data_IF_819771555955
#
_entry.id   IF_819771555955
#
_cell.length_a   1.000
_cell.length_b   1.000
_cell.length_c   1.000
_cell.angle_alpha   90.00
_cell.angle_beta   90.00
_cell.angle_gamma   90.00
#
_symmetry.space_group_name_H-M   'P 1'
#
loop_
_entity.id
_entity.type
_entity.pdbx_description
1 polymer ?
#
# COMPACT_ATOMS: atom_id res chain seq x y z
N UNK A 1 -13.43 6.66 -16.13
CA UNK A 1 -12.12 5.97 -16.84
C UNK A 1 -11.29 5.57 -15.87
N UNK A 2 -11.31 6.33 -14.71
CA UNK A 2 -10.30 6.09 -13.28
C UNK A 2 -11.45 4.85 -12.89
N UNK A 3 -12.03 5.20 -12.91
CA UNK A 3 -13.06 3.40 -12.37
C UNK A 3 -13.07 2.37 -12.75
N UNK A 4 -12.56 2.07 -14.19
CA UNK A 4 -12.09 1.23 -14.44
C UNK A 4 -10.94 0.68 -14.55
N UNK A 5 -9.76 1.95 -14.16
CA UNK A 5 -8.77 1.27 -13.74
C UNK A 5 -8.49 0.73 -12.45
N UNK A 6 -9.59 1.42 -11.69
CA UNK A 6 -9.27 0.76 -9.88
C UNK A 6 -9.91 -0.60 -9.88
N UNK A 7 -11.18 -1.41 -10.70
CA UNK A 7 -11.61 -2.03 -11.16
C UNK A 7 -10.29 -3.30 -11.73
N UNK A 8 -9.44 -3.12 -12.54
CA UNK A 8 -8.40 -3.76 -12.53
C UNK A 8 -7.44 -3.89 -11.77
N UNK A 9 -7.04 -2.49 -10.80
CA UNK A 9 -6.33 -2.51 -10.28
C UNK A 9 -6.51 -3.48 -9.05
N UNK A 10 -7.87 -3.65 -8.39
CA UNK A 10 -8.62 -4.57 -7.66
C UNK A 10 -8.46 -6.11 -7.93
N UNK A 11 -8.57 -6.29 -9.63
CA UNK A 11 -8.22 -7.53 -9.78
C UNK A 11 -6.99 -8.04 -9.69
N UNK A 12 -5.78 -7.03 -9.97
CA UNK A 12 -4.50 -7.60 -9.84
C UNK A 12 -4.21 -8.09 -8.29
N UNK A 13 -4.52 -6.45 -8.18
CA UNK A 13 -4.18 -7.50 -6.30
C UNK A 13 -4.66 -8.09 -5.49
N UNK A 14 -5.68 -8.72 -5.90
CA UNK A 14 -6.69 -9.92 -6.07
C UNK A 14 -5.69 -11.28 -6.64
N UNK A 15 -4.88 -11.07 -7.34
CA UNK A 15 -4.51 -12.40 -8.35
C UNK A 15 -3.15 -12.16 -8.03
N UNK A 16 -2.15 -11.39 -7.45
CA UNK A 16 -0.85 -11.22 -6.97
C UNK A 16 -0.56 -12.12 -5.45
N UNK A 17 -0.31 -13.44 -5.99
CA UNK A 17 -0.16 -14.12 -5.38
C UNK A 17 1.51 -13.90 -4.15
N UNK A 18 2.32 -13.11 -4.55
CA UNK A 18 3.09 -12.76 -4.05
C UNK A 18 3.04 -11.85 -2.62
N UNK A 19 1.62 -10.56 -3.01
CA UNK A 19 1.24 -9.95 -2.03
C UNK A 19 0.32 -10.23 -1.27
N UNK A 20 -0.20 -11.25 -1.44
CA UNK A 20 -1.14 -11.91 -1.22
C UNK A 20 -0.54 -12.98 0.30
N UNK A 21 0.46 -13.67 -0.39
CA UNK A 21 1.82 -14.29 0.66
C UNK A 21 2.24 -13.44 1.83
N UNK A 22 2.50 -12.24 1.08
CA UNK A 22 3.15 -10.92 2.57
C UNK A 22 1.90 -10.91 2.90
N UNK A 23 1.10 -10.87 3.15
CA UNK A 23 -0.37 -9.99 3.52
C UNK A 23 -0.36 -11.26 4.55
N UNK A 24 -0.24 -12.58 4.42
CA UNK A 24 -0.98 -14.01 4.76
C UNK A 24 0.21 -14.38 5.69
N UNK A 25 1.59 -14.27 5.08
CA UNK A 25 2.81 -14.27 5.21
C UNK A 25 3.63 -13.70 6.50
N UNK A 26 3.17 -12.76 6.70
CA UNK A 26 3.99 -11.67 7.35
C UNK A 26 3.81 -12.42 8.82
N UNK A 27 2.87 -13.77 8.84
CA UNK A 27 3.38 -14.50 9.84
C UNK A 27 4.31 -15.17 10.35
N UNK A 28 5.20 -15.07 8.92
CA UNK A 28 6.33 -16.33 8.77
C UNK A 28 7.29 -16.05 7.81
N UNK A 29 7.33 -14.80 7.33
CA UNK A 29 8.61 -13.89 6.51
C UNK A 29 9.35 -13.76 7.23
N UNK A 30 9.10 -13.37 8.72
CA UNK A 30 9.92 -13.28 9.89
C UNK A 30 9.89 -15.02 10.30
N UNK A 31 10.58 -15.53 9.71
CA UNK A 31 10.54 -17.24 10.18
C UNK A 31 10.54 -16.72 11.63
N UNK A 32 10.39 -17.90 12.92
CA UNK A 32 11.04 -17.82 14.08
C UNK A 32 12.30 -17.50 13.91
N UNK A 33 12.51 -16.52 15.51
CA UNK A 33 14.06 -16.06 15.37
C UNK A 33 14.80 -16.70 14.81
N UNK A 34 15.57 -16.73 13.92
CA UNK A 34 16.91 -17.48 12.80
C UNK A 34 18.13 -17.55 14.38
N UNK A 35 19.00 -18.23 14.12
CA UNK A 35 20.58 -18.27 15.16
C UNK A 35 20.58 -16.90 14.76
N UNK A 36 20.29 -15.70 14.37
CA UNK A 36 21.09 -14.39 13.92
C UNK A 36 20.18 -13.45 15.38
N UNK A 37 19.14 -13.47 15.18
CA UNK A 37 18.02 -12.65 15.94
C UNK A 37 18.49 -13.32 17.38
N UNK A 38 18.98 -14.93 17.90
CA UNK A 38 19.15 -15.08 19.28
C UNK A 38 20.98 -14.29 19.56
N UNK A 39 21.46 -14.50 18.43
CA UNK A 39 22.92 -13.73 18.96
C UNK A 39 23.11 -12.38 18.84
N UNK A 40 22.62 -11.64 18.33
CA UNK A 40 22.28 -10.31 18.03
C UNK A 40 21.74 -9.81 19.71
N UNK A 41 20.63 -11.12 20.20
CA UNK A 41 20.15 -9.98 21.60
C UNK A 41 21.27 -10.72 22.73
N UNK A 42 21.90 -11.74 22.48
CA UNK A 42 22.90 -12.32 23.58
C UNK A 42 24.04 -11.03 23.31
N UNK A 43 24.43 -10.86 22.37
CA UNK A 43 25.48 -9.45 22.10
C UNK A 43 25.71 -8.37 22.52
N UNK A 44 24.09 -8.05 23.21
CA UNK A 44 23.87 -6.50 23.49
C UNK A 44 23.47 -5.80 22.48
N UNK A 45 23.83 -6.04 21.19
CA UNK A 45 23.56 -5.52 19.43
C UNK A 45 22.01 -4.70 19.77
N UNK A 46 22.14 -3.55 20.25
CA UNK A 46 20.39 -2.60 19.94
C UNK A 46 20.63 -2.27 18.31
N UNK A 47 21.37 -2.37 17.75
CA UNK A 47 21.44 -2.14 16.14
C UNK A 47 20.59 -2.70 15.25
N UNK A 48 20.95 -4.00 15.33
CA UNK A 48 20.41 -5.65 14.71
C UNK A 48 18.80 -5.52 15.38
N UNK A 49 18.35 -4.98 16.55
CA UNK A 49 17.26 -5.14 16.99
C UNK A 49 16.35 -4.30 16.20
N UNK A 50 16.78 -3.14 15.63
CA UNK A 50 16.51 -1.90 15.16
C UNK A 50 16.27 -2.19 13.79
N UNK A 51 17.04 -2.78 12.33
CA UNK A 51 17.14 -3.67 11.39
C UNK A 51 15.61 -4.88 11.68
N UNK A 52 15.74 -5.21 12.62
CA UNK A 52 14.41 -6.56 12.64
C UNK A 52 13.42 -5.96 13.23
N UNK A 53 13.50 -4.26 13.34
CA UNK A 53 11.83 -3.92 13.63
C UNK A 53 11.74 -3.58 12.62
N UNK A 54 12.11 -3.06 11.36
CA UNK A 54 11.39 -3.15 10.05
C UNK A 54 10.78 -3.78 9.46
N UNK A 55 10.71 -5.08 10.12
CA UNK A 55 10.04 -6.16 9.93
C UNK A 55 9.22 -6.33 11.04
N UNK A 56 7.51 -6.80 10.62
CA UNK A 56 7.09 -7.31 12.20
C UNK A 56 7.49 -8.50 12.93
N UNK A 57 7.99 -8.67 13.58
CA UNK A 57 8.44 -9.73 14.34
C UNK A 57 7.15 -10.30 15.07
N UNK A 58 6.59 -11.25 14.77
CA UNK A 58 5.48 -11.63 15.28
C UNK A 58 4.22 -10.96 16.07
N UNK A 59 4.10 -10.16 15.58
CA UNK A 59 3.00 -8.69 15.47
C UNK A 59 1.59 -9.27 14.97
N UNK A 60 0.29 -8.99 15.09
CA UNK A 60 -0.57 -8.83 14.76
C UNK A 60 -0.59 -7.93 13.69
N UNK A 61 -0.78 -8.72 12.27
CA UNK A 61 -1.38 -7.02 11.54
C UNK A 61 -2.61 -6.56 11.78
N UNK A 62 -2.28 -5.19 12.18
CA UNK A 62 -3.61 -4.51 12.51
C UNK A 62 -3.85 -3.80 10.92
N UNK A 63 -3.58 -4.17 10.25
CA UNK A 63 -4.54 -4.33 8.65
C UNK A 63 -5.02 -5.90 8.96
N UNK A 64 -6.02 -5.84 9.66
CA UNK A 64 -6.75 -7.27 9.50
C UNK A 64 -8.12 -7.20 9.49
N UNK A 65 -8.98 -7.72 9.10
CA UNK A 65 -10.36 -8.57 8.55
C UNK A 65 -11.48 -6.85 8.82
N UNK A 66 -11.52 -6.71 7.34
CA UNK A 66 -12.26 -5.42 6.82
C UNK A 66 -11.48 -3.82 7.76
N UNK A 67 -10.56 -3.82 7.35
CA UNK A 67 -9.97 -2.25 7.08
C UNK A 67 -9.86 -1.92 6.05
N UNK A 68 -9.96 -0.55 6.47
CA UNK A 68 -10.02 0.70 5.44
C UNK A 68 -8.72 0.81 5.34
N UNK A 69 -7.80 0.12 4.04
CA UNK A 69 -6.67 0.66 4.04
C UNK A 69 -6.37 2.17 3.46
N UNK A 70 -6.12 2.92 2.10
CA UNK A 70 -5.76 3.84 2.00
C UNK A 70 -7.20 4.57 1.26
N UNK A 71 -7.59 6.05 1.43
CA UNK A 71 -8.41 6.71 1.05
C UNK A 71 -7.25 7.40 -0.15
N UNK A 72 -8.02 7.72 -1.68
CA UNK A 72 -7.14 8.49 -2.70
C UNK A 72 -8.70 9.23 -3.03
N UNK A 73 -8.28 10.38 -3.02
CA UNK A 73 -9.05 11.95 -2.67
C UNK A 73 -8.19 12.45 -4.27
N UNK A 74 -8.93 12.37 -5.43
CA UNK A 74 -8.48 13.64 -6.67
C UNK A 74 -9.30 14.38 -6.48
N UNK A 75 -8.62 15.78 -6.20
CA UNK A 75 -8.96 17.49 -5.73
C UNK A 75 -9.94 18.03 -6.82
N UNK A 76 -10.15 17.72 -8.21
CA UNK A 76 -10.20 18.65 -9.13
C UNK A 76 -11.72 18.35 -9.40
N UNK A 77 -11.71 16.58 -9.18
CA UNK A 77 -13.05 15.90 -9.93
C UNK A 77 -13.84 15.61 -8.26
N UNK A 78 -13.05 15.44 -7.11
CA UNK A 78 -13.94 15.21 -6.23
C UNK A 78 -13.96 13.83 -5.69
N UNK A 79 -13.59 12.83 -6.77
CA UNK A 79 -13.83 11.19 -7.25
C UNK A 79 -12.48 10.66 -5.88
N UNK A 80 -13.34 10.35 -4.94
CA UNK A 80 -13.14 9.39 -3.95
C UNK A 80 -12.43 7.76 -3.76
N UNK A 81 -11.64 7.59 -3.75
CA UNK A 81 -11.73 5.62 -4.09
C UNK A 81 -10.80 4.86 -2.66
N UNK A 82 -11.69 4.12 -1.96
CA UNK A 82 -11.40 3.53 -1.46
C UNK A 82 -10.65 2.08 -1.38
N UNK A 83 -9.13 1.88 -1.12
CA UNK A 83 -8.99 0.34 -0.95
C UNK A 83 -9.00 -0.12 0.50
N UNK A 84 -9.60 -1.11 0.42
CA UNK A 84 -10.08 -1.74 1.75
C UNK A 84 -9.53 -3.12 1.51
N UNK A 85 -9.09 -3.80 2.60
CA UNK A 85 -8.81 -5.74 2.84
C UNK A 85 -9.71 -6.22 3.91
N UNK A 86 -10.62 -7.21 3.22
CA UNK A 86 -11.21 -8.05 4.19
C UNK A 86 -11.05 -9.47 3.91
N UNK A 87 -10.31 -10.22 4.87
CA UNK A 87 -10.42 -11.54 4.84
C UNK A 87 -9.28 -11.96 3.79
N UNK A 88 -8.26 -11.16 3.60
CA UNK A 88 -7.66 -11.16 2.46
C UNK A 88 -7.74 -11.17 0.81
N UNK A 89 -8.89 -10.80 1.23
CA UNK A 89 -9.38 -10.42 -0.19
C UNK A 89 -9.53 -8.67 -0.53
N UNK A 90 -8.48 -8.06 -1.80
CA UNK A 90 -8.50 -6.48 -1.47
C UNK A 90 -10.48 -6.20 -2.41
N UNK A 91 -10.81 -4.94 -2.07
CA UNK A 91 -12.06 -4.14 -2.48
C UNK A 91 -11.92 -3.00 -2.80
N UNK A 92 -12.25 -2.75 -3.74
CA UNK A 92 -12.21 -0.68 -4.46
C UNK A 92 -13.14 -0.21 -4.54
N UNK A 93 -13.17 0.72 -3.91
CA UNK A 93 -15.06 1.06 -4.09
C UNK A 93 -15.10 2.73 -4.13
N UNK A 94 -15.92 3.27 -5.21
CA UNK A 94 -15.62 4.97 -5.05
C UNK A 94 -16.65 5.10 -4.52
N UNK A 95 -16.38 6.26 -3.66
CA UNK A 95 -17.18 7.16 -2.52
C UNK A 95 -16.98 7.26 -1.79
N UNK A 96 -17.66 7.36 0.22
CA UNK A 96 -17.35 7.56 1.02
C UNK A 96 -16.05 6.65 2.28
N UNK A 97 -15.50 7.22 2.82
CA UNK A 97 -15.09 6.11 4.11
C UNK A 97 -14.85 6.53 5.27
N UNK A 98 -14.68 5.61 6.11
CA UNK A 98 -15.08 6.53 7.68
C UNK A 98 -13.24 7.04 8.34
N UNK A 99 -12.56 5.73 8.03
CA UNK A 99 -11.58 5.85 9.18
C UNK A 99 -10.15 5.21 8.02
N UNK A 100 -9.71 5.40 7.02
CA UNK A 100 -8.57 4.79 6.17
C UNK A 100 -7.75 5.35 7.17
N UNK A 101 -6.74 3.96 7.26
CA UNK A 101 -5.13 4.33 7.57
C UNK A 101 -4.51 5.39 6.98
N UNK A 102 -4.36 5.52 5.63
CA UNK A 102 -3.75 6.58 5.07
C UNK A 102 -4.93 6.90 4.15
N UNK A 103 -4.65 8.32 3.82
CA UNK A 103 -5.25 8.84 2.99
C UNK A 103 -4.85 10.08 2.36
N UNK A 104 -4.39 10.00 0.79
CA UNK A 104 -4.02 11.05 0.03
C UNK A 104 -4.83 11.64 -0.75
N UNK A 105 -4.50 12.58 -0.87
CA UNK A 105 -5.78 13.60 -1.40
C UNK A 105 -4.73 14.77 -2.56
N UNK A 106 -4.81 13.96 -4.10
CA UNK A 106 -3.73 14.84 -4.96
C UNK A 106 -4.78 15.05 -6.17
N UNK A 107 -3.91 16.13 -6.92
CA UNK A 107 -4.22 16.20 -8.52
C UNK A 107 -4.54 15.30 -9.27
N UNK A 108 -5.49 15.27 -10.02
CA UNK A 108 -5.42 14.35 -11.23
C UNK A 108 -4.19 13.81 -12.20
N UNK A 109 -3.47 14.87 -12.10
CA UNK A 109 -2.05 14.46 -13.05
C UNK A 109 -1.16 14.24 -11.95
N UNK A 110 -1.17 14.17 -10.90
CA UNK A 110 -0.04 13.43 -9.68
C UNK A 110 -0.49 12.11 -9.86
N UNK A 111 -1.70 11.27 -9.80
CA UNK A 111 -1.87 10.35 -9.38
C UNK A 111 -2.29 9.36 -10.74
N UNK A 112 -1.90 10.24 -12.33
CA UNK A 112 -1.79 9.55 -13.49
C UNK A 112 -0.12 9.39 -13.27
N UNK A 113 0.73 10.04 -13.28
CA UNK A 113 1.97 10.04 -13.22
C UNK A 113 2.31 8.65 -11.96
N UNK A 114 1.87 8.87 -10.91
CA UNK A 114 1.79 7.85 -10.15
C UNK A 114 1.87 6.25 -10.78
N UNK A 115 0.72 6.55 -11.11
CA UNK A 115 -0.01 4.87 -12.32
C UNK A 115 0.92 4.99 -13.33
N UNK A 116 1.57 5.80 -14.08
CA UNK A 116 2.21 5.31 -14.89
C UNK A 116 3.77 4.86 -14.50
N UNK A 117 4.02 5.21 -13.23
CA UNK A 117 5.50 4.75 -12.67
C UNK A 117 6.63 5.48 -12.71
N UNK A 118 5.99 7.10 -13.55
CA UNK A 118 6.68 8.45 -13.58
C UNK A 118 6.78 9.20 -12.42
N UNK A 119 6.55 9.21 -11.73
CA UNK A 119 6.39 9.42 -9.84
C UNK A 119 6.24 8.31 -8.98
N UNK A 120 7.33 8.36 -7.93
CA UNK A 120 7.40 7.06 -7.17
C UNK A 120 6.51 7.76 -5.95
N UNK A 121 5.89 7.25 -5.45
CA UNK A 121 4.75 7.07 -4.23
C UNK A 121 5.33 8.19 -3.28
N UNK A 122 6.64 7.35 -2.90
CA UNK A 122 7.27 7.70 -1.54
C UNK A 122 7.72 9.18 -1.73
N UNK A 123 8.07 9.91 -2.68
CA UNK A 123 8.29 11.23 -3.19
C UNK A 123 6.80 12.13 -3.52
N UNK A 124 5.60 11.28 -4.14
CA UNK A 124 4.43 12.22 -4.71
C UNK A 124 4.38 12.45 -2.76
N UNK A 125 3.74 12.16 -2.08
CA UNK A 125 3.40 12.24 -0.76
C UNK A 125 4.24 13.37 0.11
N UNK A 126 5.59 13.66 -0.43
CA UNK A 126 5.99 14.55 -0.15
C UNK A 126 5.65 15.97 -0.31
N UNK A 127 4.87 16.18 -1.64
CA UNK A 127 5.00 17.58 -2.46
C UNK A 127 3.70 18.01 -2.00
N UNK A 128 4.14 19.85 -1.93
CA UNK A 128 3.35 20.94 -1.55
C UNK A 128 1.67 20.65 -1.56
N UNK A 129 1.13 20.17 -2.94
CA UNK A 129 0.25 20.05 -3.65
C UNK A 129 -0.36 18.71 -3.18
N UNK A 130 -0.17 17.89 -2.12
CA UNK A 130 -0.37 16.41 -2.41
C UNK A 130 -0.66 16.49 -0.71
N UNK A 131 -1.98 16.60 -0.23
CA UNK A 131 -2.28 16.24 1.20
C UNK A 131 -2.43 14.90 2.14
N UNK A 132 -1.90 14.56 2.95
CA UNK A 132 -1.52 13.80 3.78
C UNK A 132 -1.91 13.44 4.68
N UNK A 133 -2.99 12.73 5.08
CA UNK A 133 -3.43 12.08 6.82
C UNK A 133 -3.11 10.28 6.87
N UNK A 134 -2.73 10.15 8.47
CA UNK A 134 -2.41 8.74 8.67
C UNK A 134 -2.72 8.79 9.95
N UNK A 135 -2.70 7.21 10.12
CA UNK A 135 -3.10 7.24 11.58
C UNK A 135 -1.58 6.58 12.13
N UNK A 136 -1.43 7.18 13.43
CA UNK A 136 -0.23 6.96 14.08
C UNK A 136 -0.20 5.41 14.81
N UNK A 137 -1.39 4.33 14.62
CA UNK A 137 -1.65 3.71 15.57
C UNK A 137 -0.87 2.55 14.45
N UNK A 138 -0.73 2.60 13.17
CA UNK A 138 -0.06 1.24 12.24
C UNK A 138 1.63 1.18 13.01
N UNK A 139 1.78 -0.27 13.02
CA UNK A 139 3.02 -0.80 13.37
C UNK A 139 3.75 -0.40 11.88
N UNK A 140 5.17 -0.61 12.00
CA UNK A 140 6.04 -0.08 10.77
C UNK A 140 5.94 -1.37 9.33
N UNK A 141 5.30 -2.03 10.23
CA UNK A 141 5.30 -3.77 9.03
C UNK A 141 4.03 -3.21 8.29
N UNK A 142 3.11 -2.48 8.66
CA UNK A 142 1.72 -2.23 7.92
C UNK A 142 1.92 -0.88 7.17
N UNK A 143 2.91 -0.36 7.45
CA UNK A 143 3.39 0.63 6.65
C UNK A 143 4.06 0.22 5.22
N UNK A 144 4.92 -0.47 5.42
CA UNK A 144 5.62 -1.28 4.17
C UNK A 144 4.24 -1.97 3.84
N UNK A 145 3.35 -2.66 3.73
CA UNK A 145 2.22 -3.30 3.40
C UNK A 145 1.69 -2.20 2.47
N UNK A 146 0.96 -0.91 2.90
CA UNK A 146 0.31 0.10 2.30
C UNK A 146 1.39 0.56 1.13
N UNK A 147 2.79 0.62 1.59
CA UNK A 147 3.34 1.11 0.50
C UNK A 147 3.17 0.31 -0.78
N UNK A 148 3.70 -1.21 -0.10
CA UNK A 148 3.57 -1.98 -1.86
C UNK A 148 2.55 -1.75 -2.43
N UNK A 149 0.72 -1.92 -1.23
CA UNK A 149 -0.35 -1.80 -2.21
C UNK A 149 -0.35 -0.95 -3.54
N UNK A 150 0.30 0.75 -3.11
CA UNK A 150 0.56 1.82 -3.71
C UNK A 150 1.63 1.62 -5.25
N UNK A 151 2.73 1.09 -4.78
CA UNK A 151 3.62 0.29 -5.67
C UNK A 151 2.80 0.09 -6.38
N UNK A 152 2.56 -1.72 -6.21
CA UNK A 152 1.46 -2.17 -7.15
C UNK A 152 0.72 -1.46 -8.47
N UNK A 153 0.00 0.00 -8.01
CA UNK A 153 -0.93 0.13 -8.91
C UNK A 153 0.12 0.86 -9.74
N UNK A 154 2.01 0.67 -9.84
CA UNK A 154 2.31 0.92 -11.22
C UNK A 154 2.90 0.11 -12.22
N UNK A 155 2.32 -1.03 -11.50
CA UNK A 155 2.23 -2.65 -12.30
C UNK A 155 1.50 -2.80 -13.37
N UNK A 156 0.46 -2.27 -12.64
CA UNK A 156 -0.57 -2.37 -14.16
C UNK A 156 -1.08 -2.46 -14.84
N UNK A 157 -0.37 -0.62 -15.56
CA UNK A 157 -0.47 -0.58 -17.11
C UNK A 157 0.95 -1.25 -17.90
N UNK A 158 2.02 -1.58 -17.17
CA UNK A 158 3.39 -2.45 -17.72
C UNK A 158 2.74 -3.98 -18.31
N UNK A 159 2.01 -4.99 -17.51
CA UNK A 159 1.15 -5.72 -18.26
C UNK A 159 0.59 -5.72 -19.79
N UNK A 160 -0.34 -4.38 -19.86
CA UNK A 160 -1.61 -3.81 -20.56
C UNK A 160 -1.21 -2.92 -21.36
N UNK A 161 0.23 -2.76 -22.22
CA UNK A 161 0.36 -1.72 -23.15
C UNK A 161 -0.39 -1.08 -23.92
N UNK A 162 -1.96 -1.50 -24.08
CA UNK A 162 -2.98 -0.59 -24.62
C UNK A 162 -3.43 0.82 -23.85
N UNK A 163 -3.12 0.42 -22.16
CA UNK A 163 -3.47 1.41 -21.00
C UNK A 163 -3.20 2.42 -21.28
N UNK A 164 -1.29 2.92 -21.46
CA UNK A 164 -0.47 3.68 -21.26
C UNK A 164 -1.46 5.20 -21.98
N UNK A 165 -1.69 4.93 -22.91
CA UNK A 165 -2.57 6.15 -23.93
C UNK A 165 -4.16 6.50 -23.46
N UNK A 166 -4.81 5.43 -22.65
CA UNK A 166 -5.90 5.86 -22.33
C UNK A 166 -6.10 5.95 -20.35
N UNK A 167 -4.69 6.50 -19.79
CA UNK A 167 -4.39 7.56 -18.42
C UNK A 167 -3.94 8.17 -19.07
N UNK A 168 -3.45 8.22 -20.08
CA UNK A 168 -3.10 9.95 -20.73
C UNK A 168 -3.63 10.63 -21.02
N UNK A 169 -5.23 10.41 -21.40
CA UNK A 169 -6.25 10.76 -22.08
C UNK A 169 -7.35 10.96 -21.00
N UNK A 170 -7.21 11.21 -19.70
CA UNK A 170 -8.09 11.03 -18.21
C UNK A 170 -7.78 12.29 -18.15
#
# INVERSE_FOLDING_TARGET
MLTEFFKRYESYLNKDEELKRRLKGFKTFAGPPDGHYRRARKEGEKAVARAVRCYPFGGKSSIGKNSEVIGINVKESGENFLIALSNGKFSIKKGNWEKPYLVISLPLEKLKKAILGRYRWIWLIGLDDVEVSYSEELPHSDWVTIFEILVAMQEVPEFENKWIDEIEKL
#
